data_IF_585498313356
#
_entry.id   IF_585498313356
#
_cell.length_a   1.000
_cell.length_b   1.000
_cell.length_c   1.000
_cell.angle_alpha   90.00
_cell.angle_beta   90.00
_cell.angle_gamma   90.00
#
_symmetry.space_group_name_H-M   'P 1'
#
loop_
_entity.id
_entity.type
_entity.pdbx_description
1 polymer ?
#
# COMPACT_ATOMS: atom_id res chain seq x y z
N UNK A 1 23.73 11.00 12.01
CA UNK A 1 22.42 10.92 12.19
C UNK A 1 22.26 10.48 11.21
N UNK A 2 21.33 9.24 10.95
CA UNK A 2 20.69 8.14 9.59
C UNK A 2 19.36 8.94 9.60
N UNK A 3 19.53 9.48 7.95
CA UNK A 3 17.74 10.17 7.71
C UNK A 3 16.98 9.38 8.14
N UNK A 4 16.97 7.93 7.98
CA UNK A 4 15.78 6.88 8.16
C UNK A 4 15.39 6.95 9.53
N UNK A 5 15.86 7.38 10.92
CA UNK A 5 15.61 7.55 11.69
C UNK A 5 14.68 8.13 11.86
N UNK A 6 14.07 9.02 11.23
CA UNK A 6 13.09 10.84 11.17
C UNK A 6 12.05 10.18 10.34
N UNK A 7 12.30 9.01 9.38
CA UNK A 7 11.11 8.82 8.39
C UNK A 7 9.72 8.39 9.12
N UNK A 8 9.38 8.45 10.15
CA UNK A 8 7.85 7.80 10.65
C UNK A 8 6.96 7.46 9.68
N UNK A 9 6.73 8.34 8.73
CA UNK A 9 5.65 8.70 7.66
C UNK A 9 4.61 9.32 8.17
N UNK A 10 3.76 9.47 8.92
CA UNK A 10 2.76 9.85 9.88
C UNK A 10 2.33 11.01 9.20
N UNK A 11 3.34 12.25 9.12
CA UNK A 11 2.91 13.60 8.68
C UNK A 11 2.53 13.08 6.96
N UNK A 12 3.29 12.39 6.29
CA UNK A 12 3.52 12.25 4.71
C UNK A 12 2.01 11.42 4.66
N UNK A 13 1.70 10.23 5.26
CA UNK A 13 0.35 9.81 5.67
C UNK A 13 -0.79 10.53 5.95
N UNK A 14 -0.47 11.00 6.65
CA UNK A 14 -1.87 12.15 6.90
C UNK A 14 -1.99 13.01 5.93
N UNK A 15 -0.94 13.82 5.32
CA UNK A 15 -1.48 14.59 4.27
C UNK A 15 -1.79 14.26 2.96
N UNK A 16 -1.37 12.72 2.98
CA UNK A 16 -2.09 11.85 1.73
C UNK A 16 -3.35 12.08 1.74
N UNK A 17 -3.65 11.56 2.48
CA UNK A 17 -5.41 10.95 3.29
C UNK A 17 -5.79 12.15 3.26
N UNK A 18 -5.51 13.40 3.90
CA UNK A 18 -6.32 14.53 3.26
C UNK A 18 -6.36 14.97 1.77
N UNK A 19 -5.22 15.25 1.20
CA UNK A 19 -5.25 15.22 -0.04
C UNK A 19 -6.67 14.70 -1.07
N UNK A 20 -6.47 12.98 -0.67
CA UNK A 20 -7.17 11.98 -1.29
C UNK A 20 -9.07 12.32 -0.81
N UNK A 21 -8.66 12.39 0.16
CA UNK A 21 -10.09 12.81 0.95
C UNK A 21 -10.88 13.75 0.44
N UNK A 22 -9.95 14.91 0.02
CA UNK A 22 -10.10 16.03 -0.22
C UNK A 22 -11.11 16.05 -2.00
N UNK A 23 -10.20 15.31 -2.54
CA UNK A 23 -10.62 14.79 -4.25
C UNK A 23 -11.97 14.31 -4.17
N UNK A 24 -11.75 12.61 -3.57
CA UNK A 24 -12.85 12.03 -3.22
C UNK A 24 -14.61 12.73 -2.90
N UNK A 25 -13.93 13.98 -1.43
CA UNK A 25 -15.21 14.72 -1.67
C UNK A 25 -15.78 15.86 -2.49
N UNK A 26 -14.77 16.19 -3.48
CA UNK A 26 -14.84 17.01 -4.65
C UNK A 26 -15.90 16.74 -5.50
N UNK A 27 -15.24 15.18 -5.60
CA UNK A 27 -16.08 14.32 -7.10
C UNK A 27 -17.27 13.15 -6.46
N UNK A 28 -17.49 13.14 -5.00
CA UNK A 28 -18.50 13.00 -4.59
C UNK A 28 -19.87 12.39 -5.28
N UNK A 29 -19.99 13.58 -6.31
CA UNK A 29 -21.55 13.04 -7.00
C UNK A 29 -21.32 12.06 -7.94
N UNK A 30 -19.98 12.18 -8.92
CA UNK A 30 -19.75 11.35 -9.54
C UNK A 30 -19.39 9.61 -8.79
N UNK A 31 -19.02 9.27 -7.45
CA UNK A 31 -18.93 8.18 -6.67
C UNK A 31 -20.16 7.34 -6.57
N UNK A 32 -21.25 7.97 -6.64
CA UNK A 32 -22.47 7.88 -5.53
C UNK A 32 -23.83 8.57 -6.97
N UNK A 33 -23.19 8.41 -8.47
CA UNK A 33 -24.14 8.83 -9.13
C UNK A 33 -24.98 7.40 -9.50
N UNK A 34 -26.02 7.23 -9.93
CA UNK A 34 -27.10 6.22 -10.15
C UNK A 34 -26.90 5.73 -11.86
N UNK A 35 -26.40 6.76 -12.37
CA UNK A 35 -26.54 6.98 -13.86
C UNK A 35 -25.36 6.44 -14.39
N UNK A 36 -24.11 6.12 -13.26
CA UNK A 36 -22.76 5.23 -13.88
C UNK A 36 -22.86 4.18 -12.85
N UNK A 37 -22.85 2.96 -14.15
CA UNK A 37 -22.52 1.71 -13.85
C UNK A 37 -21.23 1.87 -12.79
N UNK A 38 -21.45 0.61 -11.63
CA UNK A 38 -20.33 0.74 -10.78
C UNK A 38 -18.73 0.19 -11.35
N UNK A 39 -18.91 -0.49 -12.02
CA UNK A 39 -17.53 -0.56 -12.88
C UNK A 39 -16.67 0.62 -13.74
N UNK A 40 -17.33 2.09 -14.01
CA UNK A 40 -17.05 3.08 -14.19
C UNK A 40 -16.44 3.87 -13.01
N UNK A 41 -17.29 3.98 -12.38
CA UNK A 41 -16.97 4.58 -11.11
C UNK A 41 -15.78 3.75 -9.94
N UNK A 42 -15.80 2.71 -9.99
CA UNK A 42 -14.49 1.74 -9.57
C UNK A 42 -13.11 2.36 -10.41
N UNK A 43 -13.11 2.46 -11.94
CA UNK A 43 -12.37 3.01 -12.74
C UNK A 43 -11.75 4.56 -12.26
N UNK A 44 -12.90 5.19 -12.43
CA UNK A 44 -12.74 6.53 -12.26
C UNK A 44 -11.98 6.75 -10.53
N UNK A 45 -12.46 6.00 -9.68
CA UNK A 45 -11.64 5.73 -8.02
C UNK A 45 -10.00 5.50 -8.41
N UNK A 46 -9.66 4.27 -9.38
CA UNK A 46 -8.52 4.00 -9.34
C UNK A 46 -7.37 5.38 -10.35
N UNK A 47 -8.22 6.15 -11.04
CA UNK A 47 -7.45 7.06 -11.64
C UNK A 47 -7.40 8.45 -11.09
N UNK A 48 -8.29 9.16 -9.93
CA UNK A 48 -8.06 9.78 -10.05
C UNK A 48 -7.85 9.92 -8.45
N UNK A 49 -8.21 9.34 -7.49
CA UNK A 49 -8.22 8.92 -6.19
C UNK A 49 -7.06 8.18 -5.45
N UNK A 50 -6.81 6.84 -6.07
CA UNK A 50 -6.12 5.78 -5.80
C UNK A 50 -4.70 6.13 -5.91
N UNK A 51 -4.10 6.97 -7.55
CA UNK A 51 -2.76 7.81 -8.01
C UNK A 51 -2.33 8.28 -6.62
N UNK A 52 -3.79 9.61 -6.21
CA UNK A 52 -3.07 10.57 -5.31
C UNK A 52 -2.31 9.88 -3.76
N UNK A 53 -3.27 7.79 -3.58
CA UNK A 53 -2.43 7.41 -2.22
C UNK A 53 -1.54 6.72 -2.69
N UNK A 54 -1.23 6.40 -4.20
CA UNK A 54 0.49 5.63 -4.06
C UNK A 54 1.46 6.49 -4.51
N UNK A 55 1.36 8.08 -4.31
CA UNK A 55 2.39 9.03 -4.57
C UNK A 55 3.79 8.61 -3.81
N UNK A 56 4.61 7.93 -4.36
CA UNK A 56 5.99 7.41 -3.17
C UNK A 56 5.96 6.69 -3.05
N UNK A 57 5.34 5.59 -3.22
CA UNK A 57 5.20 3.93 -3.68
C UNK A 57 6.45 3.30 -3.41
N UNK A 58 7.73 4.01 -3.42
CA UNK A 58 8.98 2.96 -3.52
C UNK A 58 9.04 3.09 -2.09
N UNK A 59 8.79 4.15 -1.46
CA UNK A 59 9.60 4.26 0.22
C UNK A 59 8.33 3.60 1.04
N UNK A 60 7.07 2.96 0.05
CA UNK A 60 6.22 2.45 1.74
C UNK A 60 6.26 1.35 2.46
N UNK A 61 6.71 0.51 1.37
CA UNK A 61 6.77 -0.67 2.22
C UNK A 61 7.52 -0.73 3.51
N UNK A 62 7.84 -0.09 4.42
CA UNK A 62 8.43 0.36 5.42
C UNK A 62 7.15 1.04 6.30
N UNK A 63 6.72 1.48 5.83
CA UNK A 63 5.23 1.71 6.47
C UNK A 63 4.97 0.92 7.76
N UNK A 64 4.58 1.72 8.97
CA UNK A 64 3.89 0.70 9.96
C UNK A 64 2.20 0.23 9.29
N UNK A 65 2.30 -0.92 9.90
CA UNK A 65 0.73 -1.60 9.78
C UNK A 65 -0.27 -0.72 10.33
N UNK A 66 -0.22 -0.06 11.62
CA UNK A 66 -0.79 1.05 11.55
C UNK A 66 -1.55 2.18 10.55
N UNK A 67 -0.72 2.78 10.04
CA UNK A 67 -0.21 3.70 8.56
C UNK A 67 -0.96 2.69 7.58
N UNK A 68 -0.36 1.65 7.09
CA UNK A 68 -1.42 0.99 6.05
C UNK A 68 -3.14 0.64 6.60
N UNK A 69 -3.08 0.95 7.57
CA UNK A 69 -4.75 0.11 7.50
C UNK A 69 -5.31 1.48 7.48
N UNK A 70 -4.78 2.68 7.93
CA UNK A 70 -5.42 4.09 7.22
C UNK A 70 -5.47 3.63 5.52
N UNK A 71 -4.84 3.78 5.12
CA UNK A 71 -5.00 4.13 3.69
C UNK A 71 -6.07 2.83 3.07
N UNK A 72 -6.03 1.56 3.58
CA UNK A 72 -6.83 0.26 3.41
C UNK A 72 -8.33 0.89 3.83
N UNK A 73 -8.43 1.65 4.74
CA UNK A 73 -9.97 1.87 5.82
C UNK A 73 -10.28 2.92 4.84
N UNK A 74 -9.72 3.92 4.07
CA UNK A 74 -9.89 5.40 2.84
C UNK A 74 -10.21 4.46 1.84
N UNK A 75 -9.54 3.32 1.10
CA UNK A 75 -9.57 2.71 0.38
C UNK A 75 -11.04 1.79 -0.20
N UNK A 76 -11.61 1.41 1.37
CA UNK A 76 -12.55 1.13 1.29
C UNK A 76 -13.77 1.44 1.90
N UNK A 77 -13.53 2.79 2.02
CA UNK A 77 -14.44 4.15 2.16
C UNK A 77 -14.68 4.07 0.36
N UNK A 78 -13.69 4.57 -0.58
CA UNK A 78 -14.53 5.26 -1.65
C UNK A 78 -14.99 3.74 -2.36
N UNK A 79 -14.38 2.61 -2.15
CA UNK A 79 -15.09 1.43 -3.03
C UNK A 79 -16.62 1.28 -2.97
N UNK A 80 -17.05 1.36 -1.12
CA UNK A 80 -18.41 0.93 -0.63
C UNK A 80 -19.13 2.38 -1.34
N UNK A 81 -19.07 3.31 -2.01
CA UNK A 81 -19.23 4.55 -2.37
C UNK A 81 -19.71 4.11 -3.89
N UNK A 82 -18.31 3.28 -4.60
CA UNK A 82 -18.14 3.39 -5.97
C UNK A 82 -19.38 2.27 -6.52
N UNK A 83 -19.92 1.06 -5.22
CA UNK A 83 -20.57 0.04 -5.32
C UNK A 83 -21.61 0.25 -4.89
N UNK A 84 -21.78 1.16 -3.78
CA UNK A 84 -23.39 1.61 -3.19
C UNK A 84 -23.36 0.37 -2.38
N UNK A 85 -22.57 -0.66 -1.97
CA UNK A 85 -22.47 -1.50 -1.17
C UNK A 85 -21.96 -0.97 0.41
N UNK A 86 -22.98 -0.90 1.69
CA UNK A 86 -22.32 -0.58 2.34
C UNK A 86 -22.77 -2.06 3.88
N UNK A 87 -24.18 -2.26 3.68
CA UNK A 87 -24.54 -3.24 4.21
C UNK A 87 -24.54 -4.80 3.59
N UNK A 88 -25.21 -6.03 4.64
CA UNK A 88 -25.09 -7.12 4.06
C UNK A 88 -27.09 -7.77 3.93
N UNK A 89 -27.68 -7.84 2.83
CA UNK A 89 -28.94 -8.32 3.23
C UNK A 89 -28.82 -9.98 4.09
N UNK A 90 -27.76 -10.41 4.01
CA UNK A 90 -27.90 -12.11 4.64
C UNK A 90 -27.69 -11.74 6.21
N UNK A 91 -27.65 -10.37 6.64
CA UNK A 91 -27.89 -10.29 7.92
C UNK A 91 -28.32 -9.30 8.55
N UNK A 92 -30.07 -8.94 8.27
CA UNK A 92 -30.89 -8.21 8.51
C UNK A 92 -30.44 -6.75 7.91
N UNK A 93 -29.31 -6.41 7.04
CA UNK A 93 -28.77 -5.43 6.97
C UNK A 93 -27.83 -4.72 8.57
N UNK A 94 -27.41 -5.41 9.81
CA UNK A 94 -27.04 -5.33 10.55
C UNK A 94 -25.95 -4.92 10.26
N UNK A 95 -25.32 -5.75 9.89
CA UNK A 95 -23.66 -6.26 9.19
C UNK A 95 -23.20 -5.39 8.24
N UNK A 96 -21.80 -5.28 8.44
CA UNK A 96 -21.23 -4.50 7.06
C UNK A 96 -21.09 -5.81 6.15
N UNK A 97 -20.63 -5.36 4.57
CA UNK A 97 -20.63 -6.33 3.51
C UNK A 97 -18.78 -6.82 4.29
N UNK A 98 -18.40 -7.66 4.02
CA UNK A 98 -17.31 -8.12 4.22
C UNK A 98 -16.53 -7.95 3.21
N UNK A 99 -14.98 -7.64 3.75
CA UNK A 99 -14.15 -6.40 3.18
C UNK A 99 -13.68 -7.45 1.65
N UNK A 100 -13.73 -8.62 1.74
CA UNK A 100 -13.46 -9.82 0.79
C UNK A 100 -14.38 -9.31 -0.16
N UNK A 101 -15.91 -9.80 0.01
CA UNK A 101 -17.02 -9.64 -1.09
C UNK A 101 -16.55 -8.35 -1.52
N UNK A 102 -16.57 -7.03 -0.91
CA UNK A 102 -16.19 -5.96 -1.55
C UNK A 102 -15.03 -5.57 -2.20
N UNK A 103 -13.90 -6.05 -2.30
CA UNK A 103 -12.57 -6.07 -3.48
C UNK A 103 -12.96 -7.28 -4.33
N UNK A 104 -14.02 -8.46 -3.84
CA UNK A 104 -13.81 -9.75 -5.32
C UNK A 104 -15.12 -8.60 -6.13
N UNK A 105 -15.90 -7.81 -5.60
CA UNK A 105 -17.08 -7.19 -6.43
C UNK A 105 -16.57 -5.84 -7.30
N UNK A 106 -15.35 -5.17 -6.46
CA UNK A 106 -14.50 -4.41 -7.04
C UNK A 106 -13.77 -4.49 -8.53
N UNK A 107 -13.34 -5.77 -8.17
CA UNK A 107 -12.70 -6.53 -9.26
C UNK A 107 -11.46 -5.57 -9.20
N UNK A 108 -10.84 -5.11 -8.40
CA UNK A 108 -9.16 -4.71 -7.75
C UNK A 108 -8.38 -5.07 -7.05
N UNK A 109 -7.47 -5.18 -6.85
CA UNK A 109 -6.39 -5.68 -6.02
C UNK A 109 -6.05 -5.14 -5.03
N UNK A 110 -5.84 -5.52 -3.53
CA UNK A 110 -5.93 -3.92 -2.27
C UNK A 110 -4.68 -3.39 -2.44
N UNK A 111 -4.93 -2.07 -2.12
CA UNK A 111 -4.28 -1.15 -2.05
C UNK A 111 -2.32 -1.53 -1.63
N UNK A 112 -2.18 -2.32 -0.97
CA UNK A 112 -0.33 -2.89 -0.22
C UNK A 112 -0.49 -3.73 -1.05
N UNK A 113 -1.26 -4.69 -1.73
CA UNK A 113 -0.79 -5.52 -2.73
C UNK A 113 -0.43 -4.63 -4.04
N UNK A 114 -1.56 -3.83 -4.45
CA UNK A 114 -1.10 -2.97 -5.24
C UNK A 114 0.51 -2.33 -5.35
N UNK A 115 0.31 -1.28 -3.92
CA UNK A 115 1.87 -0.69 -3.97
C UNK A 115 2.92 -1.41 -3.92
N UNK A 116 2.96 -3.07 -3.83
CA UNK A 116 3.88 -3.97 -3.43
C UNK A 116 4.46 -4.47 -5.03
N UNK A 117 2.86 -4.66 -5.78
CA UNK A 117 3.61 -4.53 -7.24
C UNK A 117 3.99 -3.90 -8.13
N UNK A 118 3.57 -2.32 -7.61
CA UNK A 118 4.31 -1.56 -8.10
C UNK A 118 5.77 -0.93 -8.00
N UNK A 119 5.78 -1.75 -6.67
CA UNK A 119 7.56 -0.91 -6.23
C UNK A 119 8.43 -2.57 -7.01
N UNK A 120 7.75 -3.65 -6.90
CA UNK A 120 8.45 -4.58 -7.95
C UNK A 120 8.49 -4.24 -9.41
N UNK A 121 7.29 -3.89 -9.74
CA UNK A 121 7.97 -2.97 -11.49
C UNK A 121 8.52 -2.19 -11.05
N UNK A 122 8.69 -1.19 -10.38
CA UNK A 122 10.16 -0.48 -10.52
C UNK A 122 11.38 -0.85 -10.45
N UNK A 123 11.56 -1.87 -9.78
CA UNK A 123 12.85 -2.49 -9.52
C UNK A 123 13.05 -3.20 -10.56
N UNK A 124 12.03 -3.57 -11.46
CA UNK A 124 12.23 -4.58 -12.47
C UNK A 124 12.27 -3.95 -13.49
N UNK A 125 12.14 -2.59 -13.94
CA UNK A 125 12.52 -1.70 -14.98
C UNK A 125 14.03 -0.68 -14.67
N UNK A 126 14.32 -0.78 -12.96
CA UNK A 126 15.50 -0.57 -12.86
C UNK A 126 16.57 -1.40 -13.44
N UNK A 127 16.25 -2.71 -13.32
CA UNK A 127 16.97 -3.54 -13.77
C UNK A 127 17.57 -3.75 -15.27
N UNK A 128 16.69 -3.15 -16.04
CA UNK A 128 16.45 -3.01 -17.22
C UNK A 128 18.21 -2.28 -17.81
N UNK A 129 18.07 -0.67 -17.20
CA UNK A 129 19.06 0.29 -17.30
C UNK A 129 20.19 0.12 -16.74
N UNK A 130 21.51 -0.45 -17.96
CA UNK A 130 22.62 -0.52 -17.88
C UNK A 130 23.70 0.31 -18.01
N UNK A 131 23.30 1.55 -18.31
CA UNK A 131 23.89 2.52 -18.76
C UNK A 131 24.49 3.51 -17.96
N UNK A 132 23.58 3.44 -16.64
CA UNK A 132 23.14 4.25 -15.77
C UNK A 132 24.10 3.76 -14.45
N UNK A 133 25.12 4.38 -14.07
CA UNK A 133 26.25 3.90 -12.77
C UNK A 133 25.30 4.25 -12.14
N UNK A 134 24.93 4.92 -11.63
CA UNK A 134 23.60 5.51 -10.69
C UNK A 134 22.82 4.78 -10.20
N UNK A 135 22.45 4.20 -11.10
CA UNK A 135 21.41 3.64 -10.76
C UNK A 135 21.43 2.14 -10.62
N UNK A 136 22.55 1.67 -11.14
CA UNK A 136 23.19 0.51 -11.12
C UNK A 136 23.20 -0.33 -9.94
N UNK A 137 24.05 0.93 -9.07
CA UNK A 137 24.49 0.81 -7.28
C UNK A 137 23.33 0.53 -6.40
N UNK A 138 22.06 0.76 -7.27
CA UNK A 138 21.02 0.33 -6.29
C UNK A 138 20.78 -0.93 -5.89
N UNK A 139 20.82 -1.46 -7.04
CA UNK A 139 20.30 -3.20 -7.66
C UNK A 139 21.55 -4.30 -6.77
N UNK A 140 22.63 -3.68 -6.08
CA UNK A 140 23.65 -4.37 -5.61
C UNK A 140 23.25 -4.73 -4.18
N UNK A 141 22.75 -5.60 -3.92
CA UNK A 141 22.71 -5.89 -2.27
C UNK A 141 23.84 -5.97 -1.68
N UNK A 142 23.84 -5.10 -0.62
CA UNK A 142 25.05 -5.47 0.68
C UNK A 142 24.08 -6.18 1.71
N UNK A 143 24.48 -6.93 1.31
CA UNK A 143 23.90 -8.28 2.33
C UNK A 143 23.86 -7.98 3.94
N UNK A 144 25.33 -7.98 4.31
CA UNK A 144 25.56 -7.81 5.89
C UNK A 144 24.95 -5.73 6.25
N UNK A 145 24.36 -5.37 5.26
CA UNK A 145 23.64 -4.23 5.30
C UNK A 145 22.86 -4.11 6.27
N UNK A 146 21.97 -5.09 4.61
CA UNK A 146 20.58 -5.45 4.88
C UNK A 146 20.00 -6.10 6.32
N UNK A 147 20.65 -7.01 6.57
CA UNK A 147 20.44 -7.89 7.83
C UNK A 147 21.00 -6.92 8.80
N UNK A 148 22.02 -6.04 9.28
CA UNK A 148 21.98 -4.95 10.15
C UNK A 148 20.37 -3.75 9.95
N UNK A 149 19.96 -3.65 8.89
CA UNK A 149 18.94 -2.03 8.73
C UNK A 149 17.62 -3.37 9.31
N UNK A 150 17.80 -4.56 8.83
CA UNK A 150 16.36 -5.56 9.42
C UNK A 150 16.08 -5.49 11.14
N UNK A 151 17.77 -5.45 12.17
CA UNK A 151 17.77 -5.81 13.24
C UNK A 151 17.16 -4.40 13.30
N UNK A 152 17.94 -3.11 13.40
CA UNK A 152 17.54 -1.51 13.49
C UNK A 152 16.16 -1.20 12.94
N UNK A 153 15.60 -1.82 12.08
CA UNK A 153 14.55 -0.98 11.61
C UNK A 153 14.37 -0.04 10.73
N UNK A 154 16.10 0.17 10.27
CA UNK A 154 15.67 1.85 9.76
C UNK A 154 16.06 1.21 8.11
N UNK A 155 15.30 0.81 7.56
CA UNK A 155 15.15 -0.02 5.86
C UNK A 155 15.07 0.88 5.43
N UNK A 156 16.33 0.97 4.21
CA UNK A 156 16.27 1.75 3.12
C UNK A 156 15.59 1.49 1.95
N UNK A 157 15.20 1.78 0.99
CA UNK A 157 14.48 1.35 -0.39
C UNK A 157 14.78 0.08 -0.96
N UNK A 158 16.13 0.58 -1.20
CA UNK A 158 17.05 -0.78 -1.73
C UNK A 158 17.15 -2.13 -1.54
N UNK A 159 16.74 -2.18 0.15
CA UNK A 159 16.36 -3.59 0.82
C UNK A 159 15.19 -4.13 0.29
N UNK A 160 14.35 -3.63 -0.87
CA UNK A 160 13.20 -4.15 -0.75
C UNK A 160 13.53 -5.34 -1.46
N UNK A 161 14.32 -5.75 -3.09
CA UNK A 161 14.58 -6.91 -3.40
C UNK A 161 14.66 -8.00 -2.67
N UNK A 162 15.58 -7.52 -1.75
CA UNK A 162 16.54 -8.58 -0.89
C UNK A 162 15.61 -9.14 -0.32
N UNK A 163 14.54 -8.37 0.54
CA UNK A 163 13.40 -8.32 1.47
C UNK A 163 12.18 -9.85 0.49
N UNK A 164 11.97 -8.93 -0.55
CA UNK A 164 11.26 -9.98 -1.78
C UNK A 164 11.47 -11.01 -1.58
N UNK A 165 12.95 -11.30 -1.91
CA UNK A 165 13.55 -12.22 -2.63
C UNK A 165 13.63 -13.42 -1.21
N UNK A 166 13.81 -12.70 -0.13
CA UNK A 166 13.33 -14.03 0.89
C UNK A 166 12.17 -14.39 1.89
N UNK A 167 11.25 -14.29 0.55
CA UNK A 167 9.88 -14.19 1.37
C UNK A 167 9.75 -12.72 2.17
N UNK A 168 10.10 -11.94 2.71
CA UNK A 168 10.21 -11.36 3.99
C UNK A 168 8.49 -10.08 3.79
N UNK A 169 8.05 -10.28 2.31
CA UNK A 169 7.27 -9.34 1.38
C UNK A 169 5.97 -9.68 2.03
N UNK A 170 5.61 -10.85 1.10
CA UNK A 170 4.42 -11.53 0.73
C UNK A 170 4.53 -12.63 1.48
N UNK A 171 3.78 -13.86 1.94
CA UNK A 171 3.78 -15.29 2.16
C UNK A 171 3.67 -15.86 0.72
N UNK A 172 3.30 -17.28 0.81
CA UNK A 172 3.14 -18.20 -0.65
C UNK A 172 2.02 -17.66 -1.09
N UNK A 173 0.87 -17.47 -0.50
CA UNK A 173 -0.37 -17.06 -1.04
C UNK A 173 -0.56 -15.11 -1.71
N UNK A 174 0.44 -14.89 -1.58
CA UNK A 174 1.28 -13.24 -1.94
C UNK A 174 0.38 -12.16 -1.08
N UNK A 175 0.22 -12.60 0.50
CA UNK A 175 -0.69 -11.59 1.39
C UNK A 175 0.44 -10.80 1.82
N UNK A 176 0.25 -9.87 2.30
CA UNK A 176 1.36 -8.71 2.95
C UNK A 176 1.85 -9.08 3.77
N UNK A 177 2.83 -10.12 4.31
CA UNK A 177 3.18 -10.19 5.79
C UNK A 177 3.72 -8.86 6.52
N UNK A 178 4.38 -8.09 5.48
CA UNK A 178 5.22 -6.88 6.08
C UNK A 178 4.21 -5.84 6.61
N UNK A 179 2.91 -6.03 6.32
CA UNK A 179 2.24 -5.01 7.03
C UNK A 179 1.18 -5.61 8.01
N UNK A 180 0.94 -7.00 8.28
CA UNK A 180 0.69 -7.94 9.46
C UNK A 180 0.99 -8.17 11.03
N UNK A 181 2.35 -8.28 10.50
CA UNK A 181 3.07 -8.21 11.64
C UNK A 181 3.07 -6.80 12.60
N UNK A 182 2.61 -6.75 13.86
CA UNK A 182 2.75 -5.55 14.28
C UNK A 182 3.75 -4.60 14.83
N UNK A 183 4.02 -3.70 13.60
CA UNK A 183 5.08 -2.73 14.03
C UNK A 183 4.73 -1.45 15.04
N UNK A 184 5.46 -1.35 15.94
CA UNK A 184 5.54 -0.02 16.72
C UNK A 184 5.98 1.24 15.37
N UNK A 185 4.95 2.19 15.05
CA UNK A 185 6.08 3.36 14.95
C UNK A 185 7.06 3.76 15.04
N UNK A 186 7.75 3.86 16.24
CA UNK A 186 8.92 3.52 17.03
C UNK A 186 10.24 2.59 16.72
N UNK A 187 9.57 1.07 16.59
CA UNK A 187 9.77 0.12 16.42
C UNK A 187 9.58 -0.39 15.13
N UNK A 188 10.24 -0.06 13.86
CA UNK A 188 10.35 -0.68 12.72
C UNK A 188 10.92 -1.69 12.27
N UNK A 189 11.57 -2.50 13.35
CA UNK A 189 12.34 -4.23 13.18
C UNK A 189 11.34 -4.94 12.35
N UNK A 190 11.81 -5.92 11.83
CA UNK A 190 11.14 -7.14 11.05
C UNK A 190 11.68 -8.18 11.79
N UNK A 191 11.02 -8.29 12.93
CA UNK A 191 10.75 -9.73 13.31
C UNK A 191 9.98 -10.48 12.94
N UNK A 192 9.92 -11.83 12.48
CA UNK A 192 8.69 -13.00 12.03
C UNK A 192 8.72 -13.93 12.91
N UNK A 193 7.43 -14.88 13.50
CA UNK A 193 7.74 -16.02 14.36
C UNK A 193 8.46 -17.08 13.86
N UNK A 194 9.42 -17.58 14.12
CA UNK A 194 9.87 -18.96 13.75
C UNK A 194 8.86 -19.54 12.95
#
# INVERSE_FOLDING_TARGET
INLDERLHYKKHMDTLLKKANSIFGRLKRLFYSRYLSSKVRVICYQLLVRLQLTYCYSIWFNISASLMERARIFERKCLRACLIMNRSAEFDYIKHISNQRLYNKANIPRIDNFIINLIREHYRQESLITQNSLIFATLYPNTMYYENTIQNGFLPPEAFPYLDHKGYIQDCNNIPIIYHYPRRNNNKKLEYPP
#
